data_IF_608812706133
#
_entry.id   IF_608812706133
#
_cell.length_a   1.000
_cell.length_b   1.000
_cell.length_c   1.000
_cell.angle_alpha   90.00
_cell.angle_beta   90.00
_cell.angle_gamma   90.00
#
_symmetry.space_group_name_H-M   'P 1'
#
loop_
_entity.id
_entity.type
_entity.pdbx_description
1 polymer ?
#
# COMPACT_ATOMS: atom_id res chain seq x y z
N UNK A 1 15.51 45.66 -9.97
CA UNK A 1 15.44 45.48 -11.36
C UNK A 1 15.21 43.72 -11.61
N UNK A 2 14.25 44.24 -12.24
CA UNK A 2 13.58 44.47 -12.79
C UNK A 2 11.86 44.88 -12.88
N UNK A 3 11.30 45.75 -13.47
CA UNK A 3 9.29 45.38 -12.70
C UNK A 3 8.94 45.89 -14.41
N UNK A 4 7.88 45.11 -15.00
CA UNK A 4 6.57 45.83 -15.89
C UNK A 4 5.93 44.29 -15.83
N UNK A 5 4.40 45.44 -14.80
CA UNK A 5 3.59 45.95 -15.44
C UNK A 5 2.85 46.13 -16.70
N UNK A 6 1.69 45.54 -16.84
CA UNK A 6 0.67 45.40 -18.27
C UNK A 6 0.75 46.83 -18.70
N UNK A 7 0.00 46.63 -19.83
CA UNK A 7 -0.54 47.53 -20.99
C UNK A 7 -1.54 46.91 -21.68
N UNK A 8 -2.72 46.78 -22.26
CA UNK A 8 -4.02 46.57 -23.46
C UNK A 8 -4.88 47.24 -23.56
N UNK A 9 -4.98 48.34 -24.72
CA UNK A 9 -6.03 48.89 -25.50
C UNK A 9 -5.31 49.17 -26.71
N UNK A 10 -5.95 49.67 -27.91
CA UNK A 10 -7.61 50.18 -27.57
C UNK A 10 -8.43 49.75 -29.31
N UNK A 11 -9.67 49.12 -29.79
CA UNK A 11 -10.71 49.66 -30.08
C UNK A 11 -10.82 50.05 -31.94
N UNK A 12 -11.47 49.83 -32.70
CA UNK A 12 -12.73 50.76 -33.14
C UNK A 12 -13.61 49.98 -33.78
N UNK A 13 -15.18 50.56 -33.85
CA UNK A 13 -16.03 50.11 -34.17
C UNK A 13 -16.41 51.11 -35.65
N UNK A 14 -17.24 50.18 -35.92
CA UNK A 14 -19.12 50.33 -36.77
C UNK A 14 -19.23 49.27 -38.06
N UNK A 15 -20.98 49.80 -37.72
CA UNK A 15 -21.91 49.11 -38.46
C UNK A 15 -22.06 50.15 -39.56
N UNK A 16 -23.65 49.85 -40.51
CA UNK A 16 -24.54 49.33 -40.71
C UNK A 16 -24.41 48.74 -42.47
N UNK A 17 -25.45 47.78 -42.70
CA UNK A 17 -26.04 47.39 -43.80
C UNK A 17 -26.90 48.18 -44.73
N UNK A 18 -27.29 47.90 -46.20
CA UNK A 18 -28.55 47.48 -46.26
C UNK A 18 -28.67 46.11 -47.72
N UNK A 19 -30.08 45.63 -47.90
CA UNK A 19 -31.04 45.03 -48.86
C UNK A 19 -30.20 44.13 -49.72
N UNK A 20 -31.23 43.55 -50.81
CA UNK A 20 -32.41 42.74 -50.35
C UNK A 20 -32.95 41.99 -51.30
N UNK A 21 -33.84 40.68 -51.00
CA UNK A 21 -34.80 40.08 -51.87
C UNK A 21 -34.28 38.77 -53.05
N UNK A 22 -34.79 38.39 -53.38
CA UNK A 22 -36.09 37.36 -53.06
C UNK A 22 -36.36 35.87 -54.42
N UNK A 23 -37.10 35.20 -55.08
CA UNK A 23 -38.55 34.66 -53.93
C UNK A 23 -38.30 33.15 -54.02
N UNK A 24 -39.78 32.68 -53.47
CA UNK A 24 -40.18 31.18 -53.52
C UNK A 24 -39.51 29.77 -54.07
N UNK A 25 -40.01 28.62 -53.82
CA UNK A 25 -41.56 28.18 -53.79
C UNK A 25 -41.54 27.50 -52.78
N UNK A 26 -42.94 26.50 -52.78
CA UNK A 26 -43.47 25.68 -51.38
C UNK A 26 -44.39 24.63 -51.95
N UNK A 27 -44.84 23.41 -51.06
CA UNK A 27 -46.17 22.55 -51.18
C UNK A 27 -45.42 21.73 -49.77
N UNK A 28 -47.20 21.70 -49.49
CA UNK A 28 -47.36 20.62 -48.10
C UNK A 28 -48.46 19.58 -48.21
N UNK A 29 -48.61 18.93 -47.12
CA UNK A 29 -49.76 17.77 -46.98
C UNK A 29 -49.49 16.28 -47.91
N UNK A 30 -50.38 15.21 -47.73
CA UNK A 30 -51.73 15.27 -46.75
C UNK A 30 -51.36 13.61 -45.33
N UNK A 31 -51.35 14.52 -44.49
CA UNK A 31 -52.25 13.23 -43.12
C UNK A 31 -52.39 11.61 -43.53
N UNK A 32 -51.39 11.24 -42.11
CA UNK A 32 -52.70 10.23 -41.41
C UNK A 32 -52.59 10.14 -39.94
N UNK A 33 -53.70 10.24 -39.36
CA UNK A 33 -53.47 9.63 -37.86
C UNK A 33 -54.21 8.93 -37.84
N UNK A 34 -53.64 8.36 -36.40
CA UNK A 34 -54.33 6.97 -35.72
C UNK A 34 -54.62 7.44 -34.04
N UNK A 35 -55.94 7.01 -33.86
CA UNK A 35 -56.02 7.11 -32.27
C UNK A 35 -55.44 6.75 -30.91
N UNK A 36 -55.60 7.33 -29.98
CA UNK A 36 -55.30 7.31 -28.42
C UNK A 36 -56.61 5.92 -28.34
N UNK A 37 -55.97 5.34 -26.78
CA UNK A 37 -57.11 4.41 -26.51
C UNK A 37 -56.65 4.66 -24.35
N UNK A 38 -58.36 5.42 -24.31
CA UNK A 38 -57.70 5.93 -23.09
C UNK A 38 -58.12 4.92 -21.54
N UNK A 39 -57.21 4.06 -21.26
CA UNK A 39 -56.83 3.35 -20.12
C UNK A 39 -55.71 2.85 -19.40
N UNK A 40 -54.88 3.72 -18.61
CA UNK A 40 -54.29 3.07 -17.40
C UNK A 40 -54.26 4.63 -16.59
N UNK A 41 -54.29 4.23 -15.27
CA UNK A 41 -53.88 5.23 -14.63
C UNK A 41 -52.49 5.44 -13.98
N UNK A 42 -52.34 6.84 -13.84
CA UNK A 42 -50.88 7.45 -13.97
C UNK A 42 -50.19 7.19 -12.43
N UNK A 43 -49.95 5.62 -12.05
CA UNK A 43 -48.79 5.85 -11.12
C UNK A 43 -47.48 6.36 -11.53
N UNK A 44 -47.77 7.84 -11.13
CA UNK A 44 -46.23 8.72 -10.81
C UNK A 44 -45.19 7.73 -9.73
N UNK A 45 -44.27 6.62 -10.18
CA UNK A 45 -43.35 6.04 -9.78
C UNK A 45 -42.41 7.04 -9.73
N UNK A 46 -42.40 7.84 -8.99
CA UNK A 46 -41.29 8.93 -7.98
C UNK A 46 -40.06 8.03 -8.51
N UNK A 47 -39.52 7.34 -9.08
CA UNK A 47 -38.04 6.99 -9.70
C UNK A 47 -37.21 8.14 -8.70
N UNK A 48 -37.27 7.79 -7.46
CA UNK A 48 -36.16 8.21 -6.81
C UNK A 48 -34.76 8.23 -6.84
N UNK A 49 -34.00 8.99 -7.72
CA UNK A 49 -32.68 8.48 -8.04
C UNK A 49 -31.72 9.43 -6.84
N UNK A 50 -32.23 7.85 -5.84
CA UNK A 50 -30.40 7.64 -5.34
C UNK A 50 -30.10 7.03 -5.94
N UNK A 51 -29.47 7.28 -6.85
CA UNK A 51 -28.15 6.35 -6.92
C UNK A 51 -27.10 6.25 -5.76
N UNK A 52 -27.29 5.33 -5.03
CA UNK A 52 -27.02 4.71 -3.63
C UNK A 52 -25.22 4.45 -4.25
N UNK A 53 -24.36 5.63 -4.28
CA UNK A 53 -23.47 5.40 -4.33
C UNK A 53 -22.64 4.20 -3.48
N UNK A 54 -22.64 3.33 -4.29
CA UNK A 54 -21.84 1.61 -3.46
C UNK A 54 -20.53 2.01 -3.25
N UNK A 55 -19.74 2.91 -1.85
CA UNK A 55 -18.94 2.64 -1.99
C UNK A 55 -18.30 1.53 -1.83
N UNK A 56 -17.29 1.58 -2.88
CA UNK A 56 -16.25 0.40 -3.50
C UNK A 56 -15.88 -0.47 -2.10
N UNK A 57 -15.87 -1.66 -1.93
CA UNK A 57 -15.40 -2.85 -1.27
C UNK A 57 -14.07 -3.05 -1.22
N UNK A 58 -13.22 -2.72 -0.36
CA UNK A 58 -12.03 -2.97 -0.46
C UNK A 58 -11.22 -4.14 -0.73
N UNK A 59 -10.18 -4.54 -1.55
CA UNK A 59 -9.95 -5.35 -2.14
C UNK A 59 -8.76 -6.03 -1.83
N UNK A 60 -8.29 -7.59 -1.83
CA UNK A 60 -7.03 -7.70 -1.81
C UNK A 60 -5.58 -6.88 -2.19
N UNK A 61 -5.74 -6.46 -3.85
CA UNK A 61 -5.21 -5.38 -4.37
C UNK A 61 -5.00 -4.41 -3.63
N UNK A 62 -6.28 -3.73 -3.16
CA UNK A 62 -6.04 -2.40 -2.74
C UNK A 62 -5.55 -2.48 -1.00
N UNK A 63 -5.04 -3.39 -0.37
CA UNK A 63 -4.61 -3.65 1.02
C UNK A 63 -3.35 -3.77 0.33
N UNK A 64 -3.07 -4.69 -0.40
CA UNK A 64 -1.47 -4.88 -0.97
C UNK A 64 -0.54 -3.35 -1.51
N UNK A 65 -1.75 -2.59 -2.11
CA UNK A 65 -0.97 -1.32 -2.73
C UNK A 65 -0.46 -0.77 -1.05
N UNK A 66 -2.00 -0.96 -0.13
CA UNK A 66 -1.85 0.23 1.51
C UNK A 66 -0.36 -0.32 1.90
N UNK A 67 -0.05 -1.59 2.35
CA UNK A 67 1.05 -1.96 2.57
C UNK A 67 2.44 -1.75 2.09
N UNK A 68 2.17 -1.97 0.58
CA UNK A 68 3.55 -0.96 0.37
C UNK A 68 3.69 0.51 0.28
N UNK A 69 2.36 1.29 0.89
CA UNK A 69 2.75 2.80 1.21
C UNK A 69 2.62 2.66 2.58
N UNK A 70 2.74 1.53 3.55
CA UNK A 70 3.09 2.15 4.97
C UNK A 70 4.49 1.41 5.16
N UNK A 71 4.98 0.33 4.54
CA UNK A 71 6.35 -0.01 4.60
C UNK A 71 7.21 1.24 3.90
N UNK A 72 6.83 1.87 2.61
CA UNK A 72 7.38 3.08 2.79
C UNK A 72 7.33 4.22 3.61
N UNK A 73 6.46 4.36 4.13
CA UNK A 73 5.86 5.19 5.58
C UNK A 73 6.94 4.88 6.89
N UNK A 74 7.11 3.82 7.45
CA UNK A 74 8.11 3.01 8.23
C UNK A 74 9.64 3.32 7.95
N UNK A 75 10.42 2.90 6.71
CA UNK A 75 11.26 2.86 6.21
C UNK A 75 11.34 4.20 5.68
N UNK A 76 10.75 5.21 5.43
CA UNK A 76 11.19 6.33 5.09
C UNK A 76 11.23 7.50 6.72
N UNK A 77 10.68 7.03 7.84
CA UNK A 77 10.62 7.59 9.28
C UNK A 77 11.79 6.87 9.65
N UNK A 78 12.98 5.81 9.09
CA UNK A 78 13.50 4.91 10.31
C UNK A 78 12.43 4.16 11.67
N UNK A 79 11.62 3.79 11.25
CA UNK A 79 10.87 2.85 12.25
C UNK A 79 11.13 1.31 12.17
N UNK A 80 11.17 0.73 13.34
CA UNK A 80 11.80 -0.64 13.62
C UNK A 80 10.34 -1.83 12.85
N UNK A 81 11.56 -2.82 12.59
CA UNK A 81 10.92 -4.01 11.81
C UNK A 81 9.28 -4.55 12.51
N UNK A 82 9.46 -4.17 13.91
CA UNK A 82 8.27 -4.65 14.60
C UNK A 82 7.06 -3.74 14.74
N UNK A 83 7.06 -2.34 14.43
CA UNK A 83 6.34 -1.60 13.94
C UNK A 83 5.86 -1.62 12.99
N UNK A 84 6.76 -2.18 12.01
CA UNK A 84 5.67 -1.99 10.81
C UNK A 84 5.03 -4.15 10.75
N UNK A 85 5.62 -4.52 10.93
CA UNK A 85 5.13 -6.34 11.14
C UNK A 85 3.72 -6.14 12.39
N UNK A 86 3.86 -5.29 13.62
CA UNK A 86 2.80 -5.54 14.37
C UNK A 86 1.50 -4.28 13.53
N UNK A 87 1.60 -3.57 12.87
CA UNK A 87 0.67 -2.50 12.10
C UNK A 87 0.13 -3.19 11.08
N UNK A 88 1.55 -4.52 10.06
CA UNK A 88 0.16 -5.36 9.31
C UNK A 88 -0.31 -5.97 10.16
N UNK A 89 -0.61 -6.52 10.93
CA UNK A 89 -0.70 -7.63 11.76
C UNK A 89 -2.32 -7.13 12.59
N UNK A 90 -1.46 -5.91 12.64
CA UNK A 90 -2.90 -5.27 13.13
C UNK A 90 -4.29 -4.91 12.10
N UNK A 91 -4.16 -4.92 10.64
CA UNK A 91 -4.78 -4.23 9.67
C UNK A 91 -5.49 -5.49 8.55
N UNK A 92 -4.76 -6.53 8.95
CA UNK A 92 -4.98 -7.76 8.65
C UNK A 92 -6.01 -8.64 9.27
N UNK A 93 -5.99 -8.56 11.08
CA UNK A 93 -7.17 -8.95 11.62
C UNK A 93 -8.06 -8.04 12.18
N UNK A 94 -7.92 -6.97 11.25
CA UNK A 94 -9.67 -6.03 11.17
C UNK A 94 -9.87 -6.53 10.22
N UNK A 95 -9.54 -6.26 8.78
CA UNK A 95 -10.33 -6.78 7.48
C UNK A 95 -10.59 -8.30 7.42
N UNK A 96 -9.97 -9.39 8.64
CA UNK A 96 -10.65 -10.55 8.79
C UNK A 96 -11.73 -10.51 9.32
N UNK A 97 -12.37 -9.52 10.44
CA UNK A 97 -13.45 -9.25 11.51
C UNK A 97 -14.74 -8.01 10.59
N UNK A 98 -14.09 -7.76 9.45
CA UNK A 98 -14.98 -6.07 9.33
C UNK A 98 -14.35 -6.02 8.03
N UNK A 99 -15.49 -5.88 6.80
CA UNK A 99 -15.61 -5.21 5.45
C UNK A 99 -15.60 -3.79 5.50
N UNK A 100 -14.38 -3.39 4.63
CA UNK A 100 -14.18 -1.81 4.66
C UNK A 100 -14.06 -1.24 3.27
N UNK A 101 -14.72 -0.51 3.26
CA UNK A 101 -14.54 0.61 1.51
C UNK A 101 -13.11 0.57 1.88
N UNK A 102 -13.00 1.00 -0.17
CA UNK A 102 -11.81 1.17 -0.88
C UNK A 102 -11.23 3.12 -0.16
N UNK A 103 -12.39 3.85 0.34
CA UNK A 103 -11.97 5.40 0.61
C UNK A 103 -11.64 5.15 2.30
N UNK A 104 -11.89 4.13 2.97
CA UNK A 104 -11.87 4.05 4.36
C UNK A 104 -10.74 3.50 4.69
N UNK A 105 -10.37 3.09 3.86
CA UNK A 105 -8.78 1.45 3.94
C UNK A 105 -7.39 2.20 4.69
N UNK A 106 -7.61 3.76 3.66
CA UNK A 106 -6.24 4.52 4.13
C UNK A 106 -6.39 5.18 5.51
N UNK A 107 -7.48 5.67 5.66
CA UNK A 107 -7.58 6.19 7.54
C UNK A 107 -7.65 4.77 8.32
N UNK A 108 -7.94 3.71 8.45
CA UNK A 108 -7.98 2.62 8.99
C UNK A 108 -6.21 2.36 8.70
N UNK A 109 -5.83 2.25 7.61
CA UNK A 109 -4.40 1.43 7.94
C UNK A 109 -3.43 2.83 8.61
N UNK A 110 -3.66 3.98 8.60
CA UNK A 110 -2.76 4.72 9.75
C UNK A 110 -3.25 4.67 11.04
N UNK A 111 -4.86 4.38 11.26
CA UNK A 111 -5.15 4.33 12.62
C UNK A 111 -4.16 3.09 12.61
N UNK A 112 -4.33 1.80 12.33
CA UNK A 112 -3.34 0.78 12.63
C UNK A 112 -1.43 0.95 12.94
N UNK A 113 -1.17 1.88 12.02
CA UNK A 113 -0.08 2.59 11.91
C UNK A 113 0.13 3.30 13.60
N UNK A 114 -0.34 4.03 13.86
CA UNK A 114 -0.17 4.52 14.82
C UNK A 114 -0.85 4.11 16.80
N UNK A 115 -1.28 3.18 15.93
CA UNK A 115 -1.55 2.03 17.26
C UNK A 115 0.02 1.21 17.35
N UNK A 116 0.44 0.85 16.39
CA UNK A 116 1.99 0.03 16.41
C UNK A 116 3.03 0.89 16.84
N UNK A 117 3.28 2.62 16.21
CA UNK A 117 4.23 3.08 16.49
C UNK A 117 3.84 3.96 17.80
N UNK A 118 2.77 4.08 18.80
CA UNK A 118 2.90 3.93 20.40
C UNK A 118 3.13 2.43 21.36
N UNK A 119 2.99 1.86 20.72
CA UNK A 119 3.26 0.52 20.98
C UNK A 119 4.61 -0.08 21.13
N UNK A 120 5.33 -0.20 20.49
CA UNK A 120 6.87 -0.80 20.06
C UNK A 120 7.67 0.71 19.84
N UNK A 121 7.67 1.84 19.62
CA UNK A 121 8.72 2.92 19.90
C UNK A 121 8.72 4.26 20.69
N UNK A 122 9.83 4.18 21.29
CA UNK A 122 9.75 5.42 22.47
C UNK A 122 9.08 6.72 22.38
N UNK A 123 8.65 7.44 23.60
CA UNK A 123 7.94 8.45 23.19
C UNK A 123 9.08 9.64 22.79
N UNK A 124 10.38 9.56 22.83
CA UNK A 124 11.60 10.08 22.35
C UNK A 124 11.35 10.04 20.90
N UNK A 125 11.51 8.99 20.55
CA UNK A 125 11.07 8.46 18.72
C UNK A 125 9.87 8.98 18.62
N UNK A 126 9.09 9.21 18.99
CA UNK A 126 7.57 9.63 17.95
C UNK A 126 7.73 11.25 18.05
N UNK A 127 8.39 11.88 19.47
CA UNK A 127 8.26 13.03 18.99
C UNK A 127 9.67 14.03 18.41
N UNK A 128 10.77 13.53 18.61
CA UNK A 128 12.19 13.86 17.77
C UNK A 128 11.98 13.68 16.10
N UNK A 129 11.50 12.79 15.97
CA UNK A 129 10.94 12.65 14.63
C UNK A 129 10.00 12.81 13.77
N UNK A 130 9.06 13.70 14.72
CA UNK A 130 7.60 14.39 14.45
C UNK A 130 6.70 13.26 14.07
N UNK A 131 6.71 12.01 14.09
CA UNK A 131 6.14 11.10 13.48
C UNK A 131 4.06 11.53 13.09
N UNK A 132 3.88 11.92 14.61
CA UNK A 132 2.35 12.41 14.47
C UNK A 132 2.00 13.52 13.05
N UNK A 133 2.83 14.42 13.44
CA UNK A 133 2.77 15.40 12.38
C UNK A 133 3.09 14.97 11.06
N UNK A 134 3.95 13.66 10.84
CA UNK A 134 4.01 13.33 9.28
C UNK A 134 3.01 12.52 8.92
N UNK A 135 2.30 11.67 9.58
CA UNK A 135 1.09 11.15 9.50
C UNK A 135 -0.07 11.97 9.11
N UNK A 136 -0.17 13.43 9.73
CA UNK A 136 -1.52 14.06 9.91
C UNK A 136 -1.61 14.74 8.33
N UNK A 137 -0.53 14.46 7.56
CA UNK A 137 0.08 15.38 6.60
C UNK A 137 0.08 14.42 5.11
N UNK A 138 0.50 13.20 5.70
CA UNK A 138 0.40 11.87 4.33
C UNK A 138 -0.81 11.68 4.21
N UNK A 139 -1.48 12.27 3.79
CA UNK A 139 -2.80 12.18 2.68
C UNK A 139 -2.58 11.58 1.61
N UNK A 140 -3.06 10.99 0.83
CA UNK A 140 -2.90 10.58 -0.42
C UNK A 140 -4.25 10.26 -1.60
N UNK A 141 -5.17 9.95 -1.07
CA UNK A 141 -6.69 9.45 -1.71
C UNK A 141 -7.72 9.92 -1.12
N UNK A 142 -7.77 9.89 -0.07
CA UNK A 142 -9.05 10.19 0.89
C UNK A 142 -9.22 11.68 2.01
N UNK A 143 -10.06 12.14 1.93
CA UNK A 143 -9.87 13.29 2.60
C UNK A 143 -10.52 13.05 4.48
N UNK A 144 -9.45 12.00 4.67
CA UNK A 144 -9.56 11.76 6.08
C UNK A 144 -9.93 12.75 7.60
N UNK A 145 -9.61 12.92 8.47
CA UNK A 145 -9.30 14.13 9.72
C UNK A 145 -8.67 13.41 10.55
N UNK A 146 -7.78 13.86 11.15
CA UNK A 146 -7.08 13.05 12.65
C UNK A 146 -8.34 12.68 13.86
N UNK A 147 -9.64 13.41 13.61
CA UNK A 147 -10.31 12.65 14.67
C UNK A 147 -10.91 11.36 14.20
N UNK A 148 -11.46 11.00 12.90
CA UNK A 148 -11.47 9.62 12.55
C UNK A 148 -10.43 8.45 12.05
N UNK A 149 -8.94 8.96 12.33
CA UNK A 149 -8.14 8.23 12.93
C UNK A 149 -8.07 7.63 14.34
N UNK A 150 -8.59 8.95 15.07
CA UNK A 150 -9.01 8.36 16.42
C UNK A 150 -9.98 7.61 16.84
N UNK A 151 -10.78 7.24 15.55
CA UNK A 151 -12.26 6.82 16.20
C UNK A 151 -11.85 5.34 15.33
N UNK A 152 -11.47 4.98 14.57
CA UNK A 152 -10.71 4.09 14.01
C UNK A 152 -9.62 3.47 14.87
N UNK A 153 -8.74 4.12 15.01
CA UNK A 153 -7.98 3.68 16.77
C UNK A 153 -8.66 2.92 18.05
N UNK A 154 -9.61 3.69 17.96
CA UNK A 154 -10.97 2.96 19.62
C UNK A 154 -11.30 1.93 18.71
N UNK A 155 -12.04 2.03 17.77
CA UNK A 155 -13.00 0.66 16.95
C UNK A 155 -11.91 -0.52 16.77
N UNK A 156 -10.39 0.01 16.18
CA UNK A 156 -9.88 -1.74 16.50
C UNK A 156 -9.18 -2.02 17.58
N UNK A 157 -8.83 -1.39 18.54
CA UNK A 157 -9.34 -1.42 19.66
C UNK A 157 -9.66 -2.13 20.67
N UNK A 158 -10.82 -2.06 20.37
CA UNK A 158 -12.41 -2.79 20.77
C UNK A 158 -12.61 -3.80 20.14
N UNK A 159 -12.56 -3.81 18.88
CA UNK A 159 -12.74 -5.21 18.28
C UNK A 159 -12.06 -6.33 18.43
N UNK A 160 -10.54 -5.84 18.42
CA UNK A 160 -9.65 -7.11 18.35
C UNK A 160 -9.28 -7.42 20.52
N UNK A 161 -10.21 -6.30 21.02
CA UNK A 161 -10.64 -6.93 22.14
C UNK A 161 -9.46 -6.79 23.14
N UNK A 162 -8.43 -5.19 22.94
CA UNK A 162 -7.17 -4.85 23.23
C UNK A 162 -6.16 -6.01 22.91
N UNK A 163 -6.42 -6.80 22.09
CA UNK A 163 -5.03 -8.01 22.09
C UNK A 163 -4.24 -7.24 20.86
N UNK A 164 -3.36 -6.13 21.24
CA UNK A 164 -3.10 -5.78 20.16
C UNK A 164 -1.56 -6.28 19.74
N UNK A 165 -0.93 -7.32 20.78
CA UNK A 165 0.28 -8.37 19.67
C UNK A 165 -0.86 -9.22 19.55
N UNK A 166 -0.11 -10.05 18.77
CA UNK A 166 -0.23 -11.31 18.20
C UNK A 166 0.90 -11.64 17.33
N UNK A 167 1.45 -13.52 17.07
CA UNK A 167 2.73 -13.86 16.70
C UNK A 167 2.80 -13.29 15.03
N UNK A 168 4.13 -12.40 14.70
CA UNK A 168 4.44 -12.17 13.49
C UNK A 168 5.46 -13.41 13.05
N UNK A 169 5.71 -12.82 11.64
CA UNK A 169 6.63 -13.87 10.58
C UNK A 169 8.23 -13.21 11.08
N UNK A 170 8.29 -11.96 11.34
CA UNK A 170 9.21 -11.30 12.15
C UNK A 170 10.04 -11.97 13.52
N UNK A 171 8.93 -12.24 14.38
CA UNK A 171 9.14 -12.71 15.63
C UNK A 171 9.02 -13.98 15.84
N UNK A 172 8.39 -14.98 15.16
CA UNK A 172 9.05 -16.02 14.43
C UNK A 172 10.58 -16.60 14.03
N UNK A 173 10.26 -15.71 13.12
CA UNK A 173 12.15 -15.82 12.57
C UNK A 173 13.09 -15.41 13.05
N UNK A 174 12.82 -14.14 13.68
CA UNK A 174 14.32 -13.54 15.07
C UNK A 174 14.43 -15.14 15.93
N UNK A 175 13.15 -15.68 16.39
CA UNK A 175 13.46 -16.50 17.82
C UNK A 175 13.83 -18.22 16.92
N UNK A 176 14.18 -17.95 15.45
CA UNK A 176 14.83 -19.47 14.75
C UNK A 176 16.03 -18.80 15.03
N UNK A 177 16.45 -17.83 14.18
CA UNK A 177 17.73 -16.77 14.26
C UNK A 177 18.67 -17.31 15.66
N UNK A 178 18.10 -16.72 16.50
CA UNK A 178 18.85 -16.70 17.49
C UNK A 178 19.11 -18.31 17.96
N UNK A 179 18.17 -19.44 18.28
CA UNK A 179 18.25 -20.64 18.52
C UNK A 179 19.49 -21.10 17.45
N UNK A 180 19.52 -20.49 16.38
CA UNK A 180 20.56 -21.45 15.46
C UNK A 180 22.04 -20.98 16.19
N UNK A 181 22.28 -19.38 16.25
CA UNK A 181 23.10 -18.65 16.71
C UNK A 181 23.49 -18.89 17.99
N UNK A 182 22.81 -19.49 19.48
CA UNK A 182 23.31 -20.24 20.19
C UNK A 182 23.74 -21.72 20.03
N UNK A 183 23.65 -22.48 19.04
CA UNK A 183 23.95 -23.94 18.30
C UNK A 183 25.51 -23.40 17.73
N UNK A 184 25.82 -22.71 16.84
CA UNK A 184 26.67 -22.36 15.57
C UNK A 184 28.30 -21.43 16.61
N UNK A 185 28.30 -21.70 18.21
CA UNK A 185 30.00 -20.90 18.14
C UNK A 185 31.13 -21.29 17.59
N UNK A 186 31.25 -20.30 16.51
CA UNK A 186 32.69 -20.55 15.57
C UNK A 186 32.84 -19.55 15.03
N UNK A 187 34.53 -18.93 15.12
CA UNK A 187 35.21 -18.49 14.49
C UNK A 187 34.66 -17.39 13.22
N UNK A 188 34.53 -16.24 13.26
CA UNK A 188 35.42 -15.15 12.34
C UNK A 188 35.36 -15.23 10.75
N UNK A 189 35.67 -16.24 10.21
CA UNK A 189 34.63 -16.44 8.41
C UNK A 189 33.55 -16.26 8.26
N UNK A 190 32.41 -16.76 9.03
CA UNK A 190 30.90 -17.16 8.81
C UNK A 190 30.29 -15.85 8.76
N UNK A 191 30.79 -14.46 9.57
CA UNK A 191 29.92 -13.47 10.19
C UNK A 191 29.22 -12.84 8.73
N UNK A 192 30.25 -12.89 7.83
CA UNK A 192 29.62 -11.90 6.24
C UNK A 192 28.45 -12.70 5.54
N UNK A 193 28.49 -14.40 5.19
CA UNK A 193 27.48 -15.16 5.19
C UNK A 193 26.23 -15.19 6.01
N UNK A 194 26.53 -15.47 7.37
CA UNK A 194 25.58 -15.36 8.61
C UNK A 194 24.46 -14.17 7.98
N UNK A 195 25.10 -12.97 7.72
CA UNK A 195 25.04 -11.59 7.54
C UNK A 195 24.03 -11.41 5.90
N UNK A 196 24.48 -11.94 4.95
CA UNK A 196 23.51 -12.11 4.27
C UNK A 196 22.59 -12.95 3.78
N UNK A 197 22.38 -13.98 4.65
CA UNK A 197 21.53 -14.65 5.28
C UNK A 197 20.38 -13.88 5.79
N UNK A 198 20.59 -13.64 6.55
CA UNK A 198 20.08 -12.79 7.89
C UNK A 198 19.14 -11.67 7.15
N UNK A 199 19.97 -10.86 6.41
CA UNK A 199 19.30 -9.60 5.25
C UNK A 199 18.54 -10.06 4.26
N UNK A 200 18.40 -11.37 3.87
CA UNK A 200 17.60 -12.27 2.98
C UNK A 200 16.18 -12.95 3.44
N UNK A 201 16.67 -13.51 4.74
CA UNK A 201 15.54 -13.74 5.47
C UNK A 201 14.70 -12.87 5.85
N UNK A 202 15.09 -11.99 6.35
CA UNK A 202 14.31 -10.18 6.87
C UNK A 202 13.62 -9.81 5.52
N UNK A 203 14.17 -9.87 4.14
CA UNK A 203 13.76 -9.45 2.71
C UNK A 203 12.71 -10.34 2.61
N UNK A 204 12.30 -11.36 2.37
CA UNK A 204 11.50 -12.60 2.36
C UNK A 204 10.27 -12.27 3.51
N UNK A 205 10.24 -11.71 5.02
CA UNK A 205 9.42 -11.58 5.86
C UNK A 205 8.78 -10.32 5.62
N UNK A 206 9.43 -8.88 4.58
CA UNK A 206 8.30 -8.60 4.59
C UNK A 206 8.36 -8.63 3.58
N UNK A 207 8.41 -8.97 2.30
CA UNK A 207 8.34 -9.37 0.63
C UNK A 207 6.60 -10.02 1.46
N UNK A 208 6.44 -10.96 1.88
CA UNK A 208 5.27 -11.02 2.13
C UNK A 208 4.64 -10.66 2.88
N UNK A 209 4.66 -9.49 4.09
CA UNK A 209 3.82 -9.14 4.14
C UNK A 209 3.22 -7.90 2.93
N UNK A 210 3.51 -7.89 1.78
CA UNK A 210 3.02 -6.83 0.40
C UNK A 210 2.70 -7.82 -0.24
N UNK A 211 1.87 -8.79 0.14
CA UNK A 211 1.09 -9.90 -0.45
C UNK A 211 0.33 -10.68 -0.02
N UNK A 212 -1.23 -9.87 0.53
CA UNK A 212 -2.14 -10.75 1.05
C UNK A 212 -2.66 -11.65 1.10
N UNK A 213 -2.40 -12.71 -0.01
CA UNK A 213 -2.05 -14.29 -0.19
C UNK A 213 -1.17 -15.00 1.13
N UNK A 214 -0.35 -14.34 1.77
CA UNK A 214 0.75 -14.50 2.66
C UNK A 214 -0.70 -14.83 4.13
N UNK A 215 -1.82 -14.22 3.81
CA UNK A 215 -2.37 -14.85 5.50
C UNK A 215 -3.15 -15.60 5.09
N UNK A 216 -3.16 -16.38 4.12
CA UNK A 216 -3.93 -18.08 3.93
C UNK A 216 -3.02 -19.18 4.45
N UNK A 217 -2.05 -18.83 4.82
CA UNK A 217 -0.96 -19.69 5.36
C UNK A 217 -0.82 -19.50 6.99
N UNK A 218 -0.44 -20.21 7.78
CA UNK A 218 0.44 -20.46 9.24
C UNK A 218 1.69 -19.72 8.87
N UNK A 219 1.85 -18.70 10.37
CA UNK A 219 2.89 -18.20 10.24
C UNK A 219 4.11 -18.53 10.28
N UNK A 220 4.01 -20.05 10.74
CA UNK A 220 4.97 -20.73 11.14
C UNK A 220 5.23 -21.21 9.62
N UNK A 221 4.86 -21.74 8.95
CA UNK A 221 4.79 -22.59 7.20
C UNK A 221 5.24 -21.49 6.49
N UNK A 222 5.24 -20.15 6.82
CA UNK A 222 5.77 -18.93 6.21
C UNK A 222 7.44 -19.26 6.37
N UNK A 223 7.68 -18.97 7.94
CA UNK A 223 9.03 -18.54 8.17
C UNK A 223 9.71 -20.29 8.00
N UNK A 224 8.99 -21.37 8.30
CA UNK A 224 9.52 -22.72 7.43
C UNK A 224 10.21 -21.93 5.96
N UNK A 225 8.95 -21.97 5.21
CA UNK A 225 9.25 -21.45 3.54
C UNK A 225 10.55 -20.65 3.14
N UNK A 226 11.00 -19.55 3.92
CA UNK A 226 11.85 -18.38 3.99
C UNK A 226 13.08 -19.01 4.15
N UNK A 227 12.95 -20.11 5.65
CA UNK A 227 14.35 -20.76 5.91
C UNK A 227 14.59 -22.31 4.68
N UNK A 228 13.85 -23.02 4.54
CA UNK A 228 13.65 -23.74 2.92
C UNK A 228 14.78 -22.78 1.59
N UNK A 229 14.38 -21.75 1.29
CA UNK A 229 14.55 -20.58 0.21
C UNK A 229 16.27 -20.34 0.86
N UNK A 230 16.23 -19.85 2.13
CA UNK A 230 17.63 -19.15 2.37
C UNK A 230 18.52 -20.34 2.80
N UNK A 231 18.51 -21.06 2.73
CA UNK A 231 19.13 -22.47 3.16
C UNK A 231 19.88 -23.02 1.26
N UNK A 232 19.08 -22.71 0.97
CA UNK A 232 19.45 -22.82 -0.98
C UNK A 232 19.17 -23.76 -1.47
N UNK A 233 17.92 -24.34 -0.79
CA UNK A 233 17.23 -25.79 -1.41
C UNK A 233 16.77 -25.21 -2.43
N UNK A 234 16.66 -26.32 -3.40
CA UNK A 234 16.34 -26.02 -4.88
C UNK A 234 15.04 -26.15 -4.67
N UNK A 235 14.16 -25.28 -5.43
CA UNK A 235 12.62 -25.13 -5.61
C UNK A 235 11.96 -26.48 -6.13
N UNK A 236 12.82 -27.71 -7.13
CA UNK A 236 12.52 -29.22 -7.56
C UNK A 236 12.46 -29.60 -6.40
N UNK A 237 12.73 -29.31 -5.33
CA UNK A 237 12.84 -30.45 -4.10
C UNK A 237 11.78 -30.19 -3.51
N UNK A 238 11.16 -28.92 -3.20
CA UNK A 238 10.23 -28.79 -2.44
C UNK A 238 9.01 -29.67 -2.55
N UNK A 239 8.55 -30.31 -1.05
CA UNK A 239 7.14 -31.02 -0.78
C UNK A 239 6.14 -30.37 -0.44
N UNK A 240 4.84 -30.52 -0.78
CA UNK A 240 3.64 -29.98 0.27
C UNK A 240 3.81 -30.08 2.00
N UNK A 241 3.65 -29.37 2.71
CA UNK A 241 2.61 -28.42 2.37
C UNK A 241 3.76 -26.84 1.62
N UNK A 242 4.76 -26.88 1.96
CA UNK A 242 6.41 -26.05 1.47
C UNK A 242 5.64 -25.35 0.05
N UNK A 243 5.03 -25.66 -0.63
CA UNK A 243 5.05 -25.68 -2.37
C UNK A 243 4.49 -24.35 -2.53
N UNK A 244 3.44 -23.99 -2.15
CA UNK A 244 2.97 -22.89 -2.40
C UNK A 244 3.64 -21.79 -1.73
N UNK A 245 3.67 -21.57 -0.31
CA UNK A 245 4.42 -20.82 0.32
C UNK A 245 5.91 -20.05 -0.25
N UNK A 246 6.46 -21.56 -0.73
CA UNK A 246 8.00 -21.29 -1.40
C UNK A 246 7.86 -20.54 -2.76
N UNK A 247 6.57 -21.18 -3.74
CA UNK A 247 6.55 -20.75 -5.17
C UNK A 247 5.82 -18.93 -5.20
N UNK A 248 5.08 -19.00 -3.95
CA UNK A 248 4.86 -17.35 -3.54
C UNK A 248 5.86 -16.50 -3.26
N UNK A 249 7.31 -17.01 -2.94
CA UNK A 249 8.34 -16.08 -2.44
C UNK A 249 8.71 -15.99 -3.63
N UNK A 250 9.56 -16.82 -4.20
CA UNK A 250 9.75 -16.87 -5.66
C UNK A 250 9.21 -16.08 -6.67
N UNK A 251 7.83 -16.08 -7.07
CA UNK A 251 6.68 -15.34 -7.34
C UNK A 251 6.72 -13.70 -7.23
N UNK A 252 6.86 -13.47 -5.99
CA UNK A 252 6.80 -12.14 -5.19
C UNK A 252 8.40 -11.28 -5.88
N UNK A 253 9.26 -12.14 -5.51
CA UNK A 253 10.61 -11.81 -5.77
C UNK A 253 10.67 -11.49 -7.15
N UNK A 254 10.33 -12.09 -8.23
CA UNK A 254 10.34 -12.11 -9.62
C UNK A 254 9.17 -10.94 -9.83
N UNK A 255 8.30 -10.57 -9.60
CA UNK A 255 7.05 -9.49 -9.32
C UNK A 255 8.35 -8.09 -9.02
N UNK A 256 8.85 -8.20 -7.66
CA UNK A 256 9.82 -7.00 -6.85
C UNK A 256 11.15 -6.24 -8.30
N UNK A 257 11.73 -7.29 -8.79
CA UNK A 257 12.80 -7.15 -10.23
C UNK A 257 12.23 -6.68 -10.81
N UNK A 258 11.30 -6.53 -11.90
CA UNK A 258 10.94 -6.77 -12.83
C UNK A 258 10.31 -5.60 -12.94
N UNK A 259 10.99 -4.60 -13.94
CA UNK A 259 10.67 -3.05 -13.90
C UNK A 259 9.02 -2.33 -15.26
N UNK A 260 8.69 -3.54 -15.85
CA UNK A 260 7.54 -3.92 -16.50
C UNK A 260 6.45 -4.26 -15.52
N UNK A 261 6.47 -4.86 -14.04
CA UNK A 261 5.26 -5.05 -13.53
C UNK A 261 4.76 -4.27 -12.35
N UNK A 262 3.36 -3.98 -12.26
CA UNK A 262 2.94 -2.99 -11.41
C UNK A 262 3.37 -2.61 -9.85
N UNK A 263 4.21 -3.69 -9.18
CA UNK A 263 4.29 -3.34 -8.07
C UNK A 263 5.80 -2.53 -7.91
N UNK A 264 6.84 -2.39 -9.02
CA UNK A 264 7.86 -2.37 -9.11
C UNK A 264 8.28 -0.91 -8.31
N UNK A 265 7.32 0.08 -8.74
CA UNK A 265 7.18 1.58 -8.34
C UNK A 265 6.72 1.95 -7.01
N UNK A 266 5.52 0.91 -6.26
CA UNK A 266 5.33 0.98 -4.99
C UNK A 266 6.02 0.26 -3.60
N UNK A 267 6.98 -0.73 -4.74
CA UNK A 267 7.82 -1.31 -3.53
C UNK A 267 9.22 -0.69 -3.93
N UNK A 268 9.63 0.20 -4.27
CA UNK A 268 10.82 0.67 -4.32
C UNK A 268 11.66 0.37 -2.96
N UNK A 269 11.13 1.11 -1.72
CA UNK A 269 11.31 1.02 -0.16
C UNK A 269 11.94 -0.63 -0.03
N UNK A 270 11.19 -1.49 -0.44
CA UNK A 270 11.65 -2.80 0.00
C UNK A 270 13.14 -2.90 -0.72
N UNK A 271 13.23 -2.58 -1.99
CA UNK A 271 14.77 -2.54 -2.89
C UNK A 271 15.74 -1.33 -2.00
N UNK A 272 15.84 -0.36 -1.65
CA UNK A 272 15.68 0.72 -0.64
C UNK A 272 16.78 -0.23 0.16
N UNK A 273 15.69 -0.72 1.28
CA UNK A 273 16.00 -1.55 2.51
C UNK A 273 17.05 -2.88 2.45
N UNK A 274 17.01 -3.30 1.48
CA UNK A 274 17.71 -4.51 1.19
C UNK A 274 18.79 -4.37 -0.11
N UNK A 275 18.65 -3.48 -0.78
CA UNK A 275 19.43 -3.84 -2.34
C UNK A 275 20.90 -3.87 -2.32
N UNK A 276 21.35 -3.29 -1.00
CA UNK A 276 23.29 -3.33 -0.48
C UNK A 276 23.33 -4.46 -0.13
N UNK A 277 22.65 -5.68 0.48
CA UNK A 277 22.85 -6.59 0.93
C UNK A 277 22.36 -7.86 0.61
N UNK A 278 22.17 -8.24 -0.12
CA UNK A 278 21.31 -9.41 -1.44
C UNK A 278 22.31 -10.11 -2.01
N UNK A 279 22.09 -11.33 -1.70
CA UNK A 279 23.44 -12.37 -1.93
C UNK A 279 22.87 -12.71 -3.13
N UNK A 280 23.67 -13.31 -4.60
CA UNK A 280 23.16 -13.89 -6.07
C UNK A 280 22.12 -15.18 -5.48
N UNK A 281 21.11 -15.55 -6.01
CA UNK A 281 20.68 -15.16 -7.18
C UNK A 281 19.99 -14.06 -6.85
N UNK A 282 19.44 -13.76 -5.23
CA UNK A 282 18.29 -12.80 -5.01
C UNK A 282 18.64 -11.18 -5.17
N UNK A 283 19.80 -11.02 -5.74
CA UNK A 283 20.03 -9.47 -5.92
C UNK A 283 18.72 -8.36 -6.94
N UNK A 284 18.64 -7.17 -6.37
CA UNK A 284 16.93 -6.73 -6.62
C UNK A 284 18.34 -5.34 -7.17
N UNK A 285 17.48 -4.70 -8.54
CA UNK A 285 17.66 -3.21 -9.04
C UNK A 285 17.54 -2.64 -7.88
N UNK A 286 18.68 -1.88 -7.42
CA UNK A 286 19.28 -1.01 -6.43
C UNK A 286 20.19 -0.13 -7.08
N UNK A 287 20.59 0.86 -6.73
CA UNK A 287 20.90 1.89 -7.30
C UNK A 287 21.95 2.69 -5.52
N UNK A 288 23.52 2.26 -5.54
CA UNK A 288 23.97 2.57 -4.29
C UNK A 288 24.26 4.30 -4.34
N UNK A 289 23.59 4.80 -5.17
CA UNK A 289 23.91 6.75 -5.35
C UNK A 289 22.84 6.82 -4.71
N UNK A 290 21.57 6.63 -4.30
CA UNK A 290 20.15 6.64 -4.35
C UNK A 290 20.29 7.15 -2.62
N UNK A 291 20.25 8.93 -2.15
CA UNK A 291 20.00 9.49 -1.47
C UNK A 291 18.49 9.98 -1.17
N UNK A 292 17.73 9.01 -1.25
CA UNK A 292 16.08 8.67 -0.54
C UNK A 292 16.54 8.36 1.21
N UNK A 293 15.26 8.83 1.63
CA UNK A 293 15.60 8.22 3.38
C UNK A 293 15.06 7.19 3.51
N UNK A 294 15.02 6.26 3.12
CA UNK A 294 15.09 4.72 2.87
C UNK A 294 16.43 4.62 2.88
N UNK A 295 17.88 4.92 2.04
CA UNK A 295 18.75 4.34 2.06
C UNK A 295 19.24 5.12 3.14
N UNK A 296 19.22 6.35 3.66
CA UNK A 296 19.80 7.66 5.05
C UNK A 296 19.47 6.29 5.93
N UNK A 297 18.29 6.08 6.39
CA UNK A 297 18.10 4.94 7.95
C UNK A 297 19.03 4.05 7.21
N UNK A 298 18.84 3.42 6.21
CA UNK A 298 19.96 2.26 6.30
C UNK A 298 21.12 2.17 6.77
N UNK A 299 21.86 3.56 5.87
CA UNK A 299 22.86 4.19 6.41
C UNK A 299 23.12 4.38 7.94
N UNK A 300 22.23 4.69 8.28
CA UNK A 300 22.19 4.98 10.01
C UNK A 300 22.21 3.38 10.75
N UNK A 301 21.40 2.96 10.55
CA UNK A 301 21.56 1.00 10.66
C UNK A 301 22.62 0.42 10.71
N UNK A 302 23.30 1.05 9.78
CA UNK A 302 24.63 0.12 9.71
C UNK A 302 26.19 0.97 10.64
N UNK A 303 25.72 2.33 10.81
CA UNK A 303 26.66 3.07 11.50
C UNK A 303 26.55 2.60 13.04
N UNK A 304 25.82 2.47 13.98
CA UNK A 304 25.26 2.18 15.28
C UNK A 304 25.33 0.66 15.67
#
# INVERSE_FOLDING_TARGET
MCINRKRLRTEQLRSPAPTSQQLHAADEQLKRVKTDSPTSLDHETITDNQELDKEEAATAAHRDEMVAAILTITSALGLSRETLHLCIGLLDRYLQLQNVTVFKLEALSISCLWIAVKFVETPTTIFDKSIKEILQRRRHSSNWTWNEILDFELNILQLLNFRIMAPTILELLQKRMFAKDDSENQEHDIDGLQFEQHQLALYFADLLLLKARANQFPKKLLVDAIWFVIAGNKIADVKPPLLEPVVQLYLAHRDNINPSHAVFKPWFALRCRYGAFLPAPWKVPYDPSCVCRVCEHVQDELAS
#
